data_IF_435136960516
#
_entry.id   IF_435136960516
#
_cell.length_a   1.000
_cell.length_b   1.000
_cell.length_c   1.000
_cell.angle_alpha   90.00
_cell.angle_beta   90.00
_cell.angle_gamma   90.00
#
_symmetry.space_group_name_H-M   'P 1'
#
loop_
_entity.id
_entity.type
_entity.pdbx_description
1 polymer ?
#
# COMPACT_ATOMS: atom_id res chain seq x y z
N UNK A 1 16.96 -15.49 11.50
CA UNK A 1 16.10 -14.26 11.24
C UNK A 1 16.75 -13.04 11.87
N UNK A 2 16.99 -12.07 11.02
CA UNK A 2 17.52 -10.75 11.54
C UNK A 2 16.57 -10.25 12.45
N UNK A 3 16.95 -9.95 14.05
CA UNK A 3 16.41 -9.24 14.74
C UNK A 3 15.84 -7.70 14.79
N UNK A 4 16.03 -7.66 13.60
CA UNK A 4 15.88 -5.61 13.53
C UNK A 4 15.86 -5.76 11.93
N UNK A 5 14.88 -6.72 11.46
CA UNK A 5 14.07 -6.53 9.60
C UNK A 5 13.03 -5.60 9.89
N UNK A 6 12.83 -4.55 9.36
CA UNK A 6 12.29 -3.45 8.99
C UNK A 6 11.17 -3.79 7.35
N UNK A 7 10.14 -3.79 7.23
CA UNK A 7 9.35 -3.69 6.21
C UNK A 7 8.39 -2.22 6.28
N UNK A 8 8.77 -1.43 5.22
CA UNK A 8 9.05 -0.36 5.17
C UNK A 8 7.86 -0.18 3.99
N UNK A 9 6.79 0.44 4.02
CA UNK A 9 5.41 0.54 3.39
C UNK A 9 4.93 2.00 2.56
N UNK A 10 5.08 1.97 1.67
CA UNK A 10 5.05 3.52 1.13
C UNK A 10 3.51 3.50 0.12
N UNK A 11 2.72 4.03 0.56
CA UNK A 11 1.15 4.72 -0.16
C UNK A 11 1.80 5.43 -0.94
N UNK A 12 0.84 5.15 -2.31
CA UNK A 12 1.68 6.38 -3.46
C UNK A 12 0.91 7.52 -3.30
N UNK A 13 1.48 8.31 -4.18
CA UNK A 13 1.24 9.80 -3.65
C UNK A 13 -0.30 10.02 -4.36
N UNK A 14 -0.99 11.46 -3.92
CA UNK A 14 -2.11 11.59 -4.42
C UNK A 14 -2.81 11.49 -5.98
N UNK A 15 -3.43 11.28 -6.09
CA UNK A 15 -4.48 10.87 -8.16
C UNK A 15 -5.71 11.55 -7.85
N UNK A 16 -6.12 12.12 -9.08
CA UNK A 16 -7.55 12.64 -8.78
C UNK A 16 -8.42 11.74 -8.33
N UNK A 17 -8.45 10.48 -9.02
CA UNK A 17 -9.04 9.28 -8.57
C UNK A 17 -9.57 9.62 -6.82
N UNK A 18 -7.97 9.16 -5.79
CA UNK A 18 -8.07 9.48 -4.68
C UNK A 18 -8.53 10.51 -4.08
N UNK A 19 -7.95 11.39 -4.43
CA UNK A 19 -8.53 12.92 -4.08
C UNK A 19 -9.84 13.27 -3.89
N UNK A 20 -10.71 12.12 -5.17
CA UNK A 20 -12.16 12.34 -5.42
C UNK A 20 -13.05 11.34 -4.74
N UNK A 21 -11.84 10.33 -3.58
CA UNK A 21 -12.57 9.21 -2.91
C UNK A 21 -13.03 8.07 -4.14
N UNK A 22 -12.74 7.85 -5.06
CA UNK A 22 -13.00 6.90 -6.20
C UNK A 22 -12.26 5.23 -5.90
N UNK A 23 -12.83 4.37 -6.09
CA UNK A 23 -12.08 3.21 -5.66
C UNK A 23 -11.54 2.99 -6.64
N UNK A 24 -9.98 3.14 -6.83
CA UNK A 24 -8.87 2.85 -8.28
C UNK A 24 -8.23 1.68 -8.16
N UNK A 25 -8.21 0.79 -8.15
CA UNK A 25 -7.52 -0.87 -8.34
C UNK A 25 -6.73 -1.32 -9.83
N UNK A 26 -7.31 -1.75 -10.73
CA UNK A 26 -6.41 -1.78 -11.74
C UNK A 26 -6.03 -0.80 -12.87
N UNK A 27 -6.97 0.43 -12.72
CA UNK A 27 -7.38 1.74 -13.36
C UNK A 27 -5.81 2.37 -13.54
N UNK A 28 -5.16 2.13 -14.38
CA UNK A 28 -3.06 3.05 -14.54
C UNK A 28 -3.56 4.58 -14.55
N UNK A 29 -3.58 4.95 -13.60
CA UNK A 29 -4.24 6.59 -12.83
C UNK A 29 -2.67 7.29 -12.65
N UNK A 30 -2.00 8.42 -13.48
CA UNK A 30 -0.52 9.08 -12.96
C UNK A 30 -0.99 9.87 -11.61
N UNK A 31 -0.05 10.41 -11.27
CA UNK A 31 0.01 11.44 -9.85
C UNK A 31 -0.67 12.36 -10.58
N UNK A 32 -1.20 13.39 -9.11
CA UNK A 32 -1.39 14.55 -9.52
C UNK A 32 -0.41 15.49 -9.44
N UNK A 33 -0.35 16.56 -9.20
CA UNK A 33 0.43 17.62 -8.88
C UNK A 33 1.07 17.24 -7.45
N UNK A 34 0.11 17.40 -6.50
CA UNK A 34 -0.01 17.07 -5.07
C UNK A 34 0.36 16.14 -4.65
N UNK A 35 0.56 14.98 -5.17
CA UNK A 35 0.79 13.43 -5.00
C UNK A 35 2.38 13.76 -5.90
N UNK A 36 2.74 13.95 -6.81
CA UNK A 36 3.94 13.96 -7.01
C UNK A 36 4.95 14.68 -5.99
N UNK A 37 4.47 15.92 -5.34
CA UNK A 37 5.05 17.24 -4.56
C UNK A 37 5.25 16.23 -3.08
N UNK A 38 4.48 15.14 -2.90
CA UNK A 38 4.34 13.99 -1.84
C UNK A 38 5.07 13.14 -2.08
N UNK A 39 5.48 12.36 -2.74
CA UNK A 39 6.07 12.09 -3.27
C UNK A 39 7.81 11.93 -2.89
N UNK A 40 8.04 13.60 -3.62
CA UNK A 40 9.13 14.22 -3.39
C UNK A 40 9.51 14.42 -1.99
N UNK A 41 8.57 14.39 -0.87
CA UNK A 41 8.38 14.85 0.53
C UNK A 41 9.04 12.96 1.22
N UNK A 42 8.66 11.80 0.31
CA UNK A 42 9.07 10.89 1.45
C UNK A 42 10.39 11.08 0.87
N UNK A 43 10.98 11.19 -0.30
CA UNK A 43 12.52 10.92 -0.92
C UNK A 43 13.12 11.86 0.52
N UNK A 44 12.71 13.22 0.66
CA UNK A 44 13.28 14.21 2.04
C UNK A 44 13.58 13.48 3.03
N UNK A 45 12.26 12.37 3.44
CA UNK A 45 12.21 12.36 5.11
C UNK A 45 13.33 10.82 4.93
N UNK A 46 13.40 10.06 3.63
CA UNK A 46 14.09 9.30 3.75
C UNK A 46 15.52 9.19 3.68
N UNK A 47 16.15 10.46 3.32
CA UNK A 47 17.70 10.68 3.17
C UNK A 47 18.68 9.92 2.51
N UNK A 48 17.76 8.91 1.68
CA UNK A 48 18.51 8.32 0.96
C UNK A 48 18.74 6.72 2.24
N UNK A 49 17.94 6.12 2.77
CA UNK A 49 18.44 5.05 3.84
C UNK A 49 18.62 4.04 3.03
N UNK A 50 18.99 3.20 2.72
CA UNK A 50 19.45 2.19 2.14
C UNK A 50 18.58 0.90 2.04
N UNK A 51 18.22 0.22 1.23
CA UNK A 51 16.94 -1.19 1.42
C UNK A 51 18.06 -2.01 0.66
N UNK A 52 17.68 -3.33 1.10
CA UNK A 52 18.10 -4.44 0.81
C UNK A 52 17.48 -4.77 -0.27
N UNK A 53 16.21 -4.52 -0.36
CA UNK A 53 15.07 -4.98 -1.26
C UNK A 53 13.74 -4.00 -1.41
N UNK A 54 13.78 -3.25 -2.60
CA UNK A 54 12.74 -2.10 -3.03
C UNK A 54 11.67 -2.99 -4.03
N UNK A 55 10.45 -3.12 -3.66
CA UNK A 55 9.61 -3.57 -4.55
C UNK A 55 8.57 -2.76 -4.74
N UNK A 56 7.96 -2.39 -6.06
CA UNK A 56 6.80 -1.80 -6.41
C UNK A 56 5.81 -2.60 -6.86
N UNK A 57 4.26 -1.77 -7.05
CA UNK A 57 3.42 -2.23 -7.67
C UNK A 57 3.91 -1.77 -9.23
N UNK A 58 3.24 -2.66 -10.47
CA UNK A 58 3.79 -2.08 -11.60
C UNK A 58 2.24 -0.85 -11.57
N UNK A 59 1.84 -0.65 -11.55
CA UNK A 59 1.04 0.80 -11.49
C UNK A 59 1.43 2.42 -11.64
N UNK A 60 1.19 2.69 -12.59
CA UNK A 60 2.25 4.08 -12.63
C UNK A 60 2.63 5.23 -11.49
N UNK A 61 1.21 4.97 -10.36
CA UNK A 61 1.27 5.90 -9.29
C UNK A 61 2.28 5.33 -8.47
N UNK A 62 2.33 3.95 -7.91
CA UNK A 62 3.11 3.68 -7.40
C UNK A 62 4.94 3.59 -8.02
N UNK A 63 4.84 3.11 -9.17
CA UNK A 63 6.28 3.07 -9.63
C UNK A 63 7.23 5.13 -9.22
N UNK A 64 6.13 6.19 -10.29
CA UNK A 64 6.03 7.18 -9.83
C UNK A 64 6.38 7.56 -8.42
N UNK A 65 5.54 7.09 -7.54
CA UNK A 65 5.85 7.89 -6.41
C UNK A 65 7.24 6.91 -5.94
N UNK A 66 7.79 5.45 -6.10
CA UNK A 66 9.28 5.15 -5.65
C UNK A 66 10.08 5.95 -6.46
N UNK A 67 10.13 6.22 -7.66
CA UNK A 67 11.05 7.33 -8.50
C UNK A 67 10.98 8.60 -7.90
N UNK A 68 10.25 9.17 -7.52
CA UNK A 68 9.97 10.83 -6.95
C UNK A 68 11.03 10.31 -5.93
N UNK A 69 10.61 9.32 -4.80
CA UNK A 69 11.38 9.15 -3.87
C UNK A 69 12.96 8.99 -3.69
N UNK A 70 13.40 8.71 -4.60
CA UNK A 70 14.64 8.13 -5.15
C UNK A 70 15.17 7.17 -5.16
N UNK A 71 14.06 5.74 -5.31
CA UNK A 71 14.46 4.59 -5.37
C UNK A 71 13.74 3.56 -6.43
N UNK A 72 14.13 4.56 -7.41
CA UNK A 72 13.60 3.50 -8.77
C UNK A 72 14.73 2.64 -9.62
N UNK A 73 16.27 2.84 -9.21
CA UNK A 73 17.58 2.09 -9.36
C UNK A 73 17.15 1.13 -8.27
N UNK A 74 17.34 -0.17 -9.01
CA UNK A 74 17.10 -1.30 -7.82
C UNK A 74 15.88 -1.61 -7.52
N UNK A 75 14.87 -1.07 -7.94
CA UNK A 75 13.68 -0.97 -7.55
C UNK A 75 13.13 -2.64 -8.33
N UNK A 76 12.32 -3.33 -7.86
CA UNK A 76 11.71 -4.51 -8.86
C UNK A 76 10.29 -4.43 -8.70
N UNK A 77 9.79 -4.51 -10.15
CA UNK A 77 8.06 -4.62 -10.13
C UNK A 77 7.39 -6.45 -9.07
N UNK A 78 6.50 -6.10 -8.89
CA UNK A 78 6.22 -7.05 -8.09
C UNK A 78 3.88 -7.10 -8.20
N UNK A 79 3.92 -7.68 -8.85
CA UNK A 79 2.38 -7.72 -9.36
C UNK A 79 1.75 -8.35 -8.38
N UNK A 80 1.62 -8.63 -7.08
CA UNK A 80 1.29 -9.18 -6.05
C UNK A 80 1.18 -7.86 -5.16
N UNK A 81 2.07 -6.83 -5.28
CA UNK A 81 1.73 -5.50 -4.86
C UNK A 81 0.64 -5.02 -5.53
N UNK A 82 0.04 -4.94 -6.63
CA UNK A 82 -1.27 -4.17 -7.21
C UNK A 82 -2.42 -4.08 -6.14
N UNK A 83 -3.02 -3.32 -6.37
CA UNK A 83 -4.57 -2.60 -5.61
C UNK A 83 -5.29 -3.67 -5.52
N UNK A 84 -5.93 -3.97 -5.09
CA UNK A 84 -7.27 -4.54 -4.77
C UNK A 84 -8.39 -4.50 -6.12
N UNK A 85 -8.17 -5.66 -7.46
CA UNK A 85 -9.34 -5.42 -8.50
C UNK A 85 -10.41 -5.05 -8.04
N UNK A 86 -11.26 -4.03 -8.19
CA UNK A 86 -12.25 -3.56 -8.01
C UNK A 86 -13.77 -3.65 -8.49
N UNK A 87 -13.20 -5.01 -9.88
CA UNK A 87 -14.04 -4.80 -10.90
C UNK A 87 -15.07 -4.32 -10.98
N UNK A 88 -16.52 -4.45 -11.10
CA UNK A 88 -17.55 -3.37 -11.85
C UNK A 88 -17.83 -2.02 -10.75
N UNK A 89 -16.93 -2.12 -9.77
CA UNK A 89 -16.60 -1.05 -8.66
C UNK A 89 -15.75 0.00 -8.88
N UNK A 90 -14.93 0.11 -10.15
CA UNK A 90 -14.08 0.66 -10.82
C UNK A 90 -14.25 1.83 -10.93
N UNK A 91 -13.39 2.91 -10.31
CA UNK A 91 -14.16 4.26 -10.81
C UNK A 91 -15.09 4.71 -9.35
N UNK A 92 -15.59 4.18 -8.80
CA UNK A 92 -17.17 4.99 -8.54
C UNK A 92 -16.73 4.87 -6.47
N UNK A 93 -17.51 5.43 -6.52
CA UNK A 93 -17.58 6.29 -4.99
C UNK A 93 -18.26 5.33 -3.82
N UNK A 94 -17.97 5.17 -3.13
CA UNK A 94 -19.10 4.43 -1.89
C UNK A 94 -20.23 4.55 -2.00
N UNK A 95 -20.22 6.16 -1.82
CA UNK A 95 -21.27 6.58 -1.66
C UNK A 95 -22.57 6.55 -2.71
N UNK A 96 -21.81 6.16 -4.20
CA UNK A 96 -22.43 5.83 -5.33
C UNK A 96 -22.71 4.39 -5.17
N UNK A 97 -21.89 3.32 -4.26
CA UNK A 97 -22.13 1.95 -4.56
C UNK A 97 -23.46 1.93 -3.51
N UNK A 98 -23.65 2.83 -2.62
CA UNK A 98 -24.52 2.35 -0.76
C UNK A 98 -25.98 3.10 -2.23
N UNK A 99 -26.13 3.67 -2.76
CA UNK A 99 -27.20 3.96 -2.97
C UNK A 99 -27.97 3.20 -4.24
N UNK A 100 -27.53 2.12 -4.57
CA UNK A 100 -27.35 0.60 -5.24
C UNK A 100 -27.86 -0.44 -4.52
N UNK A 101 -26.94 -0.50 -3.72
CA UNK A 101 -26.53 -1.53 -2.71
C UNK A 101 -26.58 -0.72 -1.38
N UNK A 102 -27.58 -0.75 -0.68
CA UNK A 102 -27.93 -0.69 1.03
C UNK A 102 -27.18 -0.81 2.10
N UNK A 103 -26.12 -0.36 2.57
CA UNK A 103 -25.49 -1.11 3.65
C UNK A 103 -24.21 -1.88 2.83
N UNK A 104 -23.98 -1.88 1.79
CA UNK A 104 -22.37 -2.50 1.66
C UNK A 104 -21.23 -1.97 1.88
N UNK A 105 -20.52 -2.87 2.08
CA UNK A 105 -19.25 -2.74 3.05
C UNK A 105 -18.27 -3.69 2.16
N UNK A 106 -17.45 -3.21 1.51
CA UNK A 106 -16.21 -3.47 0.76
C UNK A 106 -15.28 -5.16 1.51
N UNK A 107 -15.22 -4.73 2.40
CA UNK A 107 -14.26 -5.97 3.38
C UNK A 107 -15.32 -7.03 3.79
N UNK A 108 -16.68 -6.78 3.86
CA UNK A 108 -17.46 -7.92 4.08
C UNK A 108 -17.86 -8.32 2.44
N UNK A 109 -18.57 -7.45 2.09
CA UNK A 109 -19.52 -7.84 0.58
C UNK A 109 -18.79 -7.91 -0.44
N UNK A 110 -17.73 -7.53 -0.82
CA UNK A 110 -16.49 -8.07 -1.80
C UNK A 110 -17.03 -7.11 -2.74
N UNK A 111 -16.31 -7.43 -4.12
CA UNK A 111 -16.83 -6.97 -5.34
C UNK A 111 -17.17 -7.75 -6.68
N UNK A 112 -18.17 -6.91 -7.60
CA UNK A 112 -18.57 -7.85 -8.32
C UNK A 112 -17.78 -7.93 -9.95
N UNK A 113 -16.90 -9.24 -10.13
CA UNK A 113 -16.10 -9.10 -10.99
C UNK A 113 -15.09 -8.99 -10.49
N UNK A 114 -14.40 -8.94 -9.56
CA UNK A 114 -13.41 -8.49 -8.89
C UNK A 114 -12.71 -9.45 -8.11
N UNK A 115 -11.68 -9.10 -7.22
CA UNK A 115 -10.89 -9.97 -6.18
C UNK A 115 -11.73 -10.34 -5.05
N UNK A 116 -11.29 -11.36 -4.62
CA UNK A 116 -11.89 -11.45 -3.24
C UNK A 116 -10.69 -11.25 -1.93
N UNK A 117 -11.04 -10.84 -1.26
CA UNK A 117 -10.61 -10.26 0.04
C UNK A 117 -9.14 -11.71 0.71
N UNK A 118 -10.03 -12.67 0.61
CA UNK A 118 -8.91 -13.72 0.63
C UNK A 118 -7.59 -13.88 -0.43
N UNK A 119 -8.72 -13.82 -1.61
CA UNK A 119 -7.13 -13.83 -2.90
C UNK A 119 -6.04 -12.09 -2.69
N UNK A 120 -6.76 -11.35 -2.52
CA UNK A 120 -5.82 -10.21 -2.16
C UNK A 120 -4.89 -10.66 -0.69
N UNK A 121 -5.45 -11.20 0.47
CA UNK A 121 -4.13 -12.09 0.95
C UNK A 121 -3.68 -12.78 1.01
N UNK A 122 -3.06 -13.75 0.05
CA UNK A 122 -2.58 -14.45 -0.78
C UNK A 122 -1.44 -13.99 -1.47
N UNK A 123 -2.01 -12.85 -2.04
CA UNK A 123 -0.94 -11.77 -2.70
C UNK A 123 0.10 -11.16 -1.70
N UNK A 124 -0.59 -10.71 -0.60
CA UNK A 124 -0.34 -10.06 0.69
C UNK A 124 0.71 -10.99 1.31
N UNK A 125 0.84 -12.54 1.39
CA UNK A 125 1.38 -13.52 1.56
C UNK A 125 2.70 -13.88 1.15
N UNK A 126 2.34 -13.80 -0.55
CA UNK A 126 3.72 -14.41 -1.38
C UNK A 126 4.56 -12.76 -0.67
N UNK A 127 3.84 -11.41 -0.96
CA UNK A 127 4.73 -10.29 -0.64
C UNK A 127 5.72 -10.53 0.57
N UNK A 128 4.91 -10.74 1.72
CA UNK A 128 5.76 -11.23 3.35
C UNK A 128 6.42 -12.24 3.18
N UNK A 129 6.22 -13.15 2.33
CA UNK A 129 7.56 -14.76 2.07
C UNK A 129 8.55 -14.41 1.70
N UNK A 130 8.56 -12.96 0.65
CA UNK A 130 9.56 -12.47 -0.24
C UNK A 130 10.62 -11.81 0.65
N UNK A 131 10.09 -11.07 1.58
CA UNK A 131 10.31 -9.66 2.42
C UNK A 131 11.23 -10.41 3.52
N UNK A 132 10.80 -11.98 4.15
CA UNK A 132 11.09 -12.31 4.87
C UNK A 132 12.37 -13.17 4.70
N UNK A 133 12.52 -13.62 3.03
CA UNK A 133 13.62 -14.11 2.61
C UNK A 133 14.88 -13.52 2.49
N UNK A 134 14.89 -11.98 2.58
CA UNK A 134 15.33 -10.75 2.33
C UNK A 134 16.61 -10.68 3.42
N UNK A 135 17.68 -11.04 3.89
CA UNK A 135 18.41 -9.89 4.62
C UNK A 135 18.57 -8.79 4.73
N UNK A 136 17.96 -8.32 5.59
CA UNK A 136 17.79 -6.63 5.62
C UNK A 136 16.53 -5.81 5.42
N UNK A 137 16.60 -4.49 5.30
CA UNK A 137 15.20 -3.99 5.38
C UNK A 137 14.37 -4.15 3.72
N UNK A 138 13.39 -3.91 3.81
CA UNK A 138 12.44 -3.54 2.65
C UNK A 138 11.84 -2.85 2.04
N UNK A 139 11.31 -2.32 1.25
CA UNK A 139 10.57 -1.12 0.90
C UNK A 139 9.51 -1.73 -0.11
N UNK A 140 8.44 -1.40 0.22
CA UNK A 140 7.36 -1.54 -0.80
C UNK A 140 6.66 -0.76 -0.68
N UNK A 141 6.45 -0.35 -2.46
CA UNK A 141 5.91 0.52 -2.71
C UNK A 141 4.56 0.41 -3.28
N UNK A 142 3.10 0.65 -2.73
CA UNK A 142 1.83 0.12 -3.10
C UNK A 142 0.29 0.70 -2.65
N UNK A 143 -0.47 0.48 -2.79
CA UNK A 143 -1.58 1.01 -2.80
C UNK A 143 -2.47 0.15 -1.43
N UNK A 144 -3.74 1.38 -1.04
CA UNK A 144 -4.38 1.37 0.13
C UNK A 144 -4.87 -0.04 0.87
N UNK A 145 -5.45 -0.54 0.01
CA UNK A 145 -6.39 -1.95 0.65
C UNK A 145 -4.75 -2.85 0.54
N UNK A 146 -3.95 -3.08 -0.39
CA UNK A 146 -3.09 -4.32 -0.53
C UNK A 146 -2.07 -4.00 0.98
N UNK A 147 -1.84 -2.88 1.41
CA UNK A 147 -0.92 -2.08 2.10
C UNK A 147 -1.59 -2.99 3.66
N UNK A 148 -3.03 -2.44 3.74
CA UNK A 148 -3.54 -2.59 4.84
C UNK A 148 -3.87 -4.23 4.86
N UNK A 149 -4.23 -5.03 4.48
CA UNK A 149 -4.12 -6.61 3.88
C UNK A 149 -2.92 -6.92 4.65
N UNK A 150 -1.95 -6.53 3.93
CA UNK A 150 -0.13 -7.14 4.23
C UNK A 150 -0.21 -6.92 5.74
N UNK A 151 -0.99 -5.97 6.00
CA UNK A 151 -0.61 -5.71 7.23
C UNK A 151 -1.60 -6.13 8.63
N UNK A 152 -2.63 -6.99 8.18
CA UNK A 152 -2.96 -7.15 8.96
C UNK A 152 -2.86 -8.90 9.07
N UNK A 153 -2.21 -9.29 7.87
CA UNK A 153 -1.51 -10.89 7.37
C UNK A 153 -0.32 -10.41 8.26
N UNK A 154 0.38 -9.59 8.15
CA UNK A 154 2.18 -9.20 9.07
C UNK A 154 1.45 -10.04 10.69
N UNK A 155 0.29 -9.31 10.92
CA UNK A 155 0.32 -9.41 12.70
C UNK A 155 -0.27 -10.96 13.01
N UNK A 156 -0.49 -11.93 11.55
CA UNK A 156 -1.32 -13.23 11.80
C UNK A 156 -3.27 -13.19 12.05
N UNK A 157 -3.23 -11.70 11.33
CA UNK A 157 -4.85 -11.63 11.59
C UNK A 157 -5.77 -11.99 10.23
N UNK A 158 -6.75 -12.26 9.91
CA UNK A 158 -7.84 -12.34 8.34
C UNK A 158 -7.63 -11.11 7.90
N UNK A 159 -7.31 -11.32 6.48
CA UNK A 159 -7.41 -10.76 5.50
C UNK A 159 -8.13 -9.31 5.23
N UNK A 160 -9.05 -9.74 5.82
CA UNK A 160 -10.46 -8.81 6.06
C UNK A 160 -10.00 -7.80 7.55
N UNK A 161 -9.43 -8.36 8.64
CA UNK A 161 -8.95 -7.19 9.19
C UNK A 161 -7.73 -5.87 8.91
N UNK A 162 -7.70 -5.79 7.49
CA UNK A 162 -7.12 -4.65 7.38
C UNK A 162 -8.27 -3.54 6.91
N UNK A 163 -9.68 -3.59 7.42
CA UNK A 163 -10.06 -2.45 7.47
C UNK A 163 -10.28 -1.84 9.18
N UNK A 164 -9.50 -2.43 9.64
CA UNK A 164 -9.15 -2.31 11.18
C UNK A 164 -7.84 -0.81 11.00
N UNK A 165 -7.50 -1.13 9.68
CA UNK A 165 -6.11 0.10 9.08
C UNK A 165 -6.25 1.31 8.13
N UNK A 166 -6.33 2.85 8.99
CA UNK A 166 -6.51 3.94 7.99
C UNK A 166 -5.16 4.02 7.51
N UNK A 167 -5.18 3.60 6.27
CA UNK A 167 -3.95 4.40 5.48
C UNK A 167 -4.30 5.69 3.98
N UNK A 168 -3.42 6.62 4.69
CA UNK A 168 -3.43 7.85 3.53
C UNK A 168 -2.68 7.72 2.47
N UNK A 169 -2.74 9.10 1.38
CA UNK A 169 -1.71 8.73 0.54
C UNK A 169 -0.64 9.48 0.82
N UNK A 170 0.87 8.76 -0.04
CA UNK A 170 1.93 9.66 0.44
C UNK A 170 2.81 9.10 2.09
N UNK A 171 1.47 8.30 2.16
CA UNK A 171 2.07 8.31 4.22
C UNK A 171 3.27 7.09 4.02
N UNK A 172 3.94 6.72 5.10
CA UNK A 172 5.08 5.86 5.36
C UNK A 172 4.54 5.34 6.64
N UNK A 173 4.68 3.65 6.43
CA UNK A 173 4.41 2.94 7.88
C UNK A 173 5.27 1.63 7.30
N UNK A 174 5.89 1.24 9.63
CA UNK A 174 6.58 0.12 9.29
C UNK A 174 6.23 -0.72 10.02
N UNK A 175 6.79 -1.82 9.51
CA UNK A 175 6.18 -3.16 9.96
C UNK A 175 7.60 -3.94 10.57
N UNK A 176 7.47 -4.55 12.12
CA UNK A 176 9.10 -5.36 12.40
C UNK A 176 8.74 -5.91 13.68
N UNK A 177 9.93 -6.24 14.00
CA UNK A 177 9.98 -7.36 15.02
C UNK A 177 9.86 -6.63 16.63
N UNK A 178 9.08 -6.98 17.71
CA UNK A 178 9.75 -7.11 19.18
C UNK A 178 9.81 -8.22 19.36
N UNK A 179 11.29 -8.27 20.29
CA UNK A 179 11.03 -9.78 19.97
C UNK A 179 11.38 -10.90 18.78
N UNK A 180 10.01 -11.88 19.57
CA UNK A 180 9.84 -13.21 18.62
C UNK A 180 8.18 -12.53 17.85
N UNK A 181 7.71 -11.44 17.63
CA UNK A 181 6.50 -11.10 17.55
C UNK A 181 6.51 -10.33 16.40
N UNK A 182 5.70 -10.19 15.48
CA UNK A 182 5.91 -9.51 14.58
C UNK A 182 4.40 -8.11 15.00
N UNK A 183 5.25 -6.81 14.66
CA UNK A 183 4.34 -5.45 15.35
C UNK A 183 4.32 -4.78 14.20
N UNK A 184 3.67 -3.52 14.44
CA UNK A 184 3.69 -2.13 13.76
C UNK A 184 5.16 -1.45 14.57
N UNK A 185 5.46 -1.00 14.31
CA UNK A 185 6.28 0.00 14.30
C UNK A 185 6.24 0.98 14.58
N UNK A 186 5.87 1.60 13.55
CA UNK A 186 4.75 2.79 13.14
C UNK A 186 3.54 3.02 11.92
N UNK A 187 2.85 3.66 12.42
CA UNK A 187 1.79 3.53 11.17
C UNK A 187 1.28 4.85 10.67
N UNK A 188 1.22 4.86 9.43
CA UNK A 188 0.34 5.76 8.68
C UNK A 188 0.58 7.60 9.04
N UNK A 189 2.41 7.29 9.03
CA UNK A 189 2.95 8.98 8.85
C UNK A 189 3.10 9.83 8.36
N UNK A 190 2.47 10.61 8.36
CA UNK A 190 2.43 11.95 7.36
C UNK A 190 3.40 12.88 7.97
N UNK A 191 3.94 13.30 8.92
CA UNK A 191 4.84 14.42 9.15
C UNK A 191 5.64 15.38 8.10
N UNK A 192 6.40 14.22 7.40
CA UNK A 192 6.71 14.92 6.12
C UNK A 192 6.18 15.76 5.10
N UNK A 193 4.73 15.71 5.24
CA UNK A 193 3.71 16.20 4.22
C UNK A 193 3.15 17.55 4.96
N UNK A 194 3.65 18.30 5.90
CA UNK A 194 2.97 19.49 6.28
C UNK A 194 3.50 20.80 6.22
N UNK A 195 4.79 20.42 4.95
CA UNK A 195 5.54 21.27 4.44
C UNK A 195 5.47 21.18 2.92
N UNK A 196 4.61 20.59 2.88
CA UNK A 196 4.27 20.20 1.15
C UNK A 196 2.91 20.96 0.59
#
# INVERSE_FOLDING_TARGET
MAEHQELWLFRHGETDWSASGRHTGRTDLPLNKAGEARAKAIGKRLRGRPFALVLSSPLIRAVETCRLAGYANGAQIDDDLMEWDYGNYEGRKTVDIRKQRPGWMLWKDGVPNGETVEHVGERADRVIARALATDGDVALFAHAHILRILTARWLGLPAADGQLFALGTATVSVLGFEHEYRVIIRWNQNSHLVEV
#
